data_IF_538039747083
#
_entry.id   IF_538039747083
#
_cell.length_a   1.000
_cell.length_b   1.000
_cell.length_c   1.000
_cell.angle_alpha   90.00
_cell.angle_beta   90.00
_cell.angle_gamma   90.00
#
_symmetry.space_group_name_H-M   'P 1'
#
loop_
_entity.id
_entity.type
_entity.pdbx_description
1 polymer ?
#
# COMPACT_ATOMS: atom_id res chain seq x y z
N UNK A 1 -15.46 32.67 -30.05
CA UNK A 1 -14.09 32.72 -28.68
C UNK A 1 -14.99 31.05 -27.69
N UNK A 2 -13.95 30.54 -27.16
CA UNK A 2 -14.24 29.23 -26.73
C UNK A 2 -14.27 29.90 -24.90
N UNK A 3 -15.47 29.30 -24.38
CA UNK A 3 -15.95 29.60 -23.20
C UNK A 3 -14.87 29.18 -22.38
N UNK A 4 -13.79 29.87 -21.08
CA UNK A 4 -12.82 29.28 -20.54
C UNK A 4 -12.90 28.07 -19.47
N UNK A 5 -12.47 26.65 -19.71
CA UNK A 5 -13.02 25.55 -19.05
C UNK A 5 -12.58 26.23 -17.60
N UNK A 6 -13.56 26.15 -16.69
CA UNK A 6 -13.60 25.99 -15.61
C UNK A 6 -13.44 24.63 -14.87
N UNK A 7 -12.18 24.34 -14.47
CA UNK A 7 -12.30 23.74 -13.33
C UNK A 7 -12.97 23.32 -12.33
N UNK A 8 -13.66 22.47 -11.73
CA UNK A 8 -14.41 21.89 -10.72
C UNK A 8 -13.54 21.10 -9.59
N UNK A 9 -13.63 21.61 -8.62
CA UNK A 9 -12.57 21.01 -7.36
C UNK A 9 -14.05 19.72 -7.37
N UNK A 10 -13.59 18.51 -7.19
CA UNK A 10 -13.88 16.85 -6.78
C UNK A 10 -14.72 17.58 -5.55
N UNK A 11 -13.63 17.86 -4.22
CA UNK A 11 -14.33 17.85 -2.82
C UNK A 11 -15.02 19.33 -2.90
N UNK A 12 -15.81 19.94 -3.42
CA UNK A 12 -16.89 20.69 -4.04
C UNK A 12 -17.87 20.02 -4.01
N UNK A 13 -18.18 18.88 -4.70
CA UNK A 13 -19.48 18.17 -5.46
C UNK A 13 -19.53 17.08 -4.01
N UNK A 14 -20.55 17.62 -2.90
CA UNK A 14 -21.04 17.42 -1.92
C UNK A 14 -21.49 15.81 -1.45
N UNK A 15 -22.42 15.36 -2.78
CA UNK A 15 -23.46 14.31 -2.82
C UNK A 15 -23.03 13.51 -4.12
N UNK A 16 -23.32 12.22 -4.37
CA UNK A 16 -22.90 11.18 -5.29
C UNK A 16 -23.98 12.03 -6.44
N UNK A 17 -25.38 12.73 -6.67
CA UNK A 17 -26.08 13.65 -7.40
C UNK A 17 -25.43 14.17 -8.00
N UNK A 18 -24.67 15.61 -7.41
CA UNK A 18 -23.83 16.85 -7.77
C UNK A 18 -22.24 16.23 -8.82
N UNK A 19 -21.69 14.69 -8.10
CA UNK A 19 -20.70 14.36 -8.96
C UNK A 19 -21.52 13.37 -10.49
N UNK A 20 -22.17 13.14 -10.31
CA UNK A 20 -22.97 12.75 -11.44
C UNK A 20 -23.38 13.66 -12.40
N UNK A 21 -24.14 14.27 -12.04
CA UNK A 21 -24.26 16.08 -13.10
C UNK A 21 -23.63 16.67 -13.18
N UNK A 22 -22.48 16.59 -12.82
CA UNK A 22 -21.27 16.60 -13.41
C UNK A 22 -20.21 16.52 -14.34
N UNK A 23 -20.13 14.82 -14.13
CA UNK A 23 -19.96 14.22 -15.39
C UNK A 23 -20.86 13.95 -16.22
N UNK A 24 -22.04 14.48 -16.64
CA UNK A 24 -23.01 14.51 -17.49
C UNK A 24 -22.27 15.88 -18.00
N UNK A 25 -22.47 16.78 -17.40
CA UNK A 25 -22.13 18.25 -18.09
C UNK A 25 -20.66 17.82 -18.98
N UNK A 26 -20.12 16.99 -18.35
CA UNK A 26 -18.87 16.89 -19.70
C UNK A 26 -18.73 15.80 -20.79
N UNK A 27 -20.05 15.22 -20.82
CA UNK A 27 -19.98 14.34 -21.03
C UNK A 27 -19.32 13.26 -21.23
N UNK A 28 -19.38 12.51 -20.02
CA UNK A 28 -18.82 11.76 -19.54
C UNK A 28 -19.39 10.27 -18.98
N UNK A 29 -19.28 9.14 -19.17
CA UNK A 29 -20.07 8.02 -18.18
C UNK A 29 -18.91 7.55 -17.61
N UNK A 30 -18.89 7.16 -16.33
CA UNK A 30 -18.00 6.80 -15.30
C UNK A 30 -18.80 5.95 -14.32
N UNK A 31 -18.71 4.26 -14.42
CA UNK A 31 -19.41 3.33 -13.11
C UNK A 31 -18.94 4.18 -12.45
N UNK A 32 -19.89 3.83 -11.12
CA UNK A 32 -20.08 4.24 -10.08
C UNK A 32 -20.97 3.32 -9.22
N UNK A 33 -20.59 3.38 -7.84
CA UNK A 33 -21.99 2.82 -6.97
C UNK A 33 -22.38 4.03 -6.35
N UNK A 34 -24.00 4.04 -6.21
CA UNK A 34 -24.68 5.16 -5.29
C UNK A 34 -23.99 4.64 -3.65
N UNK A 35 -23.80 3.67 -2.93
CA UNK A 35 -23.49 3.72 -2.07
C UNK A 35 -22.13 2.66 -1.87
N UNK A 36 -21.44 2.91 -0.90
CA UNK A 36 -20.22 2.00 0.16
C UNK A 36 -20.99 1.31 0.72
N UNK A 37 -20.43 -0.20 -0.24
CA UNK A 37 -20.77 -1.51 0.50
C UNK A 37 -19.83 -2.12 1.51
N UNK A 38 -20.05 -1.97 2.85
CA UNK A 38 -19.44 -1.86 4.19
C UNK A 38 -19.31 -3.55 4.43
N UNK A 39 -18.92 -3.60 5.76
CA UNK A 39 -18.78 -5.09 6.83
C UNK A 39 -18.51 -5.95 5.73
N UNK A 40 -18.80 -7.65 6.03
CA UNK A 40 -18.39 -8.60 4.78
C UNK A 40 -18.79 -8.71 3.35
N UNK A 41 -19.43 -7.76 3.09
CA UNK A 41 -20.02 -7.62 1.66
C UNK A 41 -18.76 -7.14 1.11
N UNK A 42 -18.25 -5.92 1.89
CA UNK A 42 -17.39 -5.10 1.12
C UNK A 42 -16.32 -5.92 0.13
N UNK A 43 -16.25 -5.07 -1.06
CA UNK A 43 -15.03 -5.38 -2.27
C UNK A 43 -13.96 -5.82 -1.68
N UNK A 44 -13.49 -4.88 -0.71
CA UNK A 44 -11.92 -4.71 -0.60
C UNK A 44 -11.96 -5.61 0.57
N UNK A 45 -13.13 -6.10 1.18
CA UNK A 45 -12.70 -7.76 2.34
C UNK A 45 -12.92 -8.77 1.53
N UNK A 46 -13.02 -9.00 0.27
CA UNK A 46 -13.10 -10.48 -0.42
C UNK A 46 -11.96 -10.57 -0.37
N UNK A 47 -11.64 -12.01 -0.64
CA UNK A 47 -10.49 -12.96 -0.36
C UNK A 47 -9.68 -13.02 -1.83
N UNK A 48 -8.75 -13.57 -2.31
CA UNK A 48 -8.40 -13.43 -3.55
C UNK A 48 -7.69 -14.98 -3.41
N UNK A 49 -7.84 -15.96 -3.87
CA UNK A 49 -6.81 -17.19 -4.54
C UNK A 49 -6.17 -16.58 -5.30
N UNK A 50 -4.84 -17.17 -5.21
CA UNK A 50 -3.83 -16.61 -5.99
C UNK A 50 -2.50 -17.89 -6.26
N UNK A 51 -2.36 -18.74 -7.11
CA UNK A 51 -1.50 -19.92 -7.01
C UNK A 51 -1.34 -20.69 -5.59
N UNK A 52 -2.68 -21.08 -5.72
CA UNK A 52 -2.86 -21.87 -4.36
C UNK A 52 -2.81 -21.06 -2.86
N UNK A 53 -2.44 -19.86 -2.89
CA UNK A 53 -1.96 -18.80 -1.80
C UNK A 53 -3.88 -18.34 -1.59
N UNK A 54 -4.27 -18.13 -0.53
CA UNK A 54 -5.17 -16.75 -0.49
C UNK A 54 -4.60 -15.87 0.52
N UNK A 55 -5.10 -14.83 -0.66
CA UNK A 55 -4.78 -13.33 0.24
C UNK A 55 -5.98 -13.22 0.98
N UNK A 56 -5.76 -12.73 2.35
CA UNK A 56 -7.11 -12.60 2.70
C UNK A 56 -7.71 -11.22 2.72
N UNK A 57 -7.25 -10.24 2.25
CA UNK A 57 -8.25 -9.10 1.53
C UNK A 57 -7.77 -8.32 0.08
N UNK A 58 -8.27 -7.53 -0.04
CA UNK A 58 -7.69 -6.61 -1.46
C UNK A 58 -6.88 -5.45 -1.25
N UNK A 59 -6.33 -5.55 0.06
CA UNK A 59 -5.77 -4.24 0.46
C UNK A 59 -4.34 -4.60 0.20
N UNK A 60 -3.21 -4.47 -0.68
CA UNK A 60 -2.13 -4.10 -0.59
C UNK A 60 -1.03 -3.14 -0.01
N UNK A 61 0.03 -3.58 0.37
CA UNK A 61 0.98 -2.64 0.57
C UNK A 61 2.10 -2.55 -0.91
N UNK A 62 1.98 -1.45 -1.45
CA UNK A 62 3.20 -1.68 -2.52
C UNK A 62 4.72 -0.81 -1.95
N UNK A 63 6.24 -1.80 -2.92
CA UNK A 63 7.03 -1.29 -2.35
C UNK A 63 7.26 0.70 -2.55
N UNK A 64 7.84 1.07 -1.72
CA UNK A 64 8.11 2.54 -1.88
C UNK A 64 9.93 2.57 -1.13
N UNK A 65 10.03 3.30 -2.18
CA UNK A 65 11.48 3.87 -2.10
C UNK A 65 11.69 4.71 -0.87
N UNK A 66 12.58 4.35 0.19
CA UNK A 66 12.87 5.15 1.65
C UNK A 66 13.79 5.61 1.95
N UNK A 67 14.27 6.89 2.60
CA UNK A 67 15.21 7.45 2.69
C UNK A 67 15.87 7.63 4.22
N UNK A 68 15.11 6.74 4.87
CA UNK A 68 15.51 6.43 6.26
C UNK A 68 16.32 5.23 6.23
N UNK A 69 16.75 4.91 5.77
CA UNK A 69 18.14 3.74 5.82
C UNK A 69 19.69 4.37 6.63
N UNK A 70 20.23 3.63 6.68
CA UNK A 70 21.59 4.18 6.83
C UNK A 70 22.39 4.68 5.64
N UNK A 71 23.65 5.27 5.81
CA UNK A 71 24.25 5.50 4.27
C UNK A 71 24.74 4.68 3.27
N UNK A 72 25.52 3.23 4.62
CA UNK A 72 25.49 2.12 4.25
C UNK A 72 24.65 0.96 3.62
N UNK A 73 23.22 1.62 3.85
CA UNK A 73 22.04 0.50 3.25
C UNK A 73 21.58 0.13 4.58
N UNK A 74 21.95 0.03 5.36
CA UNK A 74 21.20 -0.53 6.62
C UNK A 74 20.04 -0.37 7.27
N UNK A 75 19.07 -1.13 7.95
CA UNK A 75 18.13 -1.02 8.81
C UNK A 75 18.00 -0.01 10.05
N UNK A 76 17.22 1.00 10.05
CA UNK A 76 16.97 2.09 11.25
C UNK A 76 15.61 1.81 12.15
N UNK A 77 15.85 2.36 13.29
CA UNK A 77 14.41 2.42 13.91
C UNK A 77 12.70 2.53 13.64
N UNK A 78 13.18 4.25 12.45
CA UNK A 78 12.23 4.72 11.60
C UNK A 78 11.47 3.60 10.54
N UNK A 79 12.35 2.67 10.07
CA UNK A 79 11.76 1.88 9.03
C UNK A 79 11.21 0.14 9.74
N UNK A 80 12.12 0.34 11.36
CA UNK A 80 11.15 -0.62 11.96
C UNK A 80 9.82 -0.45 12.67
N UNK A 81 9.94 0.63 12.70
CA UNK A 81 8.05 1.47 12.83
C UNK A 81 7.82 1.27 11.95
N UNK A 82 8.16 1.47 10.66
CA UNK A 82 6.90 1.73 9.33
C UNK A 82 6.88 0.42 9.29
N UNK A 83 7.42 -0.58 9.37
CA UNK A 83 7.34 -2.43 9.19
C UNK A 83 6.17 -2.53 10.12
N UNK A 84 6.35 -2.31 11.33
CA UNK A 84 5.15 -2.72 12.56
C UNK A 84 4.01 -2.04 11.79
N UNK A 85 3.77 -0.80 11.49
CA UNK A 85 2.74 -0.57 11.05
C UNK A 85 1.54 -0.97 9.81
N UNK A 86 3.28 -1.78 9.06
CA UNK A 86 2.66 -2.52 7.88
C UNK A 86 1.48 -3.62 8.75
N UNK A 87 2.32 -4.27 9.67
CA UNK A 87 1.90 -5.36 10.01
C UNK A 87 0.37 -5.46 10.72
N UNK A 88 0.22 -3.94 11.40
CA UNK A 88 -0.60 -3.49 12.22
C UNK A 88 -1.76 -3.02 11.20
N UNK A 89 -1.74 -2.52 9.56
CA UNK A 89 -2.69 -2.06 9.32
C UNK A 89 -3.43 -2.95 8.73
N UNK A 90 -3.55 -4.47 8.68
CA UNK A 90 -4.53 -5.61 8.25
C UNK A 90 -4.41 -5.70 6.50
N UNK A 91 -3.96 -4.87 5.82
CA UNK A 91 -3.27 -5.70 4.38
C UNK A 91 -2.33 -7.07 4.79
N UNK A 92 -3.39 -7.75 3.52
CA UNK A 92 -2.97 -8.74 3.29
C UNK A 92 -1.90 -9.44 2.26
N UNK A 93 -1.59 -8.17 1.54
CA UNK A 93 -0.71 -8.46 0.58
C UNK A 93 0.60 -7.64 0.51
N UNK A 94 1.82 -7.77 1.46
CA UNK A 94 2.48 -6.42 1.53
C UNK A 94 3.56 -7.10 0.05
N UNK A 95 4.03 -6.21 -0.75
CA UNK A 95 4.63 -6.33 -2.28
C UNK A 95 5.69 -5.32 -1.66
N UNK A 96 6.40 -6.24 -1.64
CA UNK A 96 8.08 -5.74 -0.71
C UNK A 96 8.25 -4.69 0.05
N UNK A 97 7.29 -3.96 0.37
CA UNK A 97 6.62 -2.98 1.48
C UNK A 97 8.02 -1.88 1.22
N UNK A 98 9.19 -2.63 1.07
CA UNK A 98 10.24 -1.16 0.74
C UNK A 98 10.86 -1.35 -0.77
N UNK A 99 10.74 -0.67 -1.87
CA UNK A 99 12.06 -0.60 -3.08
C UNK A 99 13.58 -0.67 -2.36
N UNK A 100 14.29 -2.08 -2.34
CA UNK A 100 15.53 -2.07 -2.31
C UNK A 100 16.55 -1.71 -3.18
N UNK A 101 17.68 -1.28 -3.30
CA UNK A 101 18.45 -1.47 -4.40
C UNK A 101 19.22 -2.91 -4.25
N UNK A 102 19.54 -3.44 -5.23
CA UNK A 102 20.66 -4.93 -5.01
C UNK A 102 21.68 -4.00 -4.95
N UNK A 103 22.12 -3.13 -5.74
CA UNK A 103 23.77 -2.53 -6.19
C UNK A 103 23.56 -1.19 -5.34
N UNK A 104 24.58 -0.99 -5.03
CA UNK A 104 25.36 0.33 -4.09
C UNK A 104 25.19 1.73 -5.23
N UNK A 105 25.61 1.31 -6.48
CA UNK A 105 25.68 2.62 -7.45
C UNK A 105 24.31 2.67 -8.08
N UNK A 106 22.97 1.54 -7.87
CA UNK A 106 22.02 1.09 -8.52
C UNK A 106 21.05 2.36 -7.30
N UNK A 107 21.50 2.81 -6.17
CA UNK A 107 20.49 3.59 -5.36
C UNK A 107 20.44 4.53 -5.72
N UNK A 108 18.87 4.94 -5.74
CA UNK A 108 18.01 5.98 -6.00
C UNK A 108 18.37 7.29 -4.90
N UNK A 109 18.59 7.06 -3.82
CA UNK A 109 19.15 8.04 -3.08
C UNK A 109 20.47 7.64 -1.51
N UNK A 110 20.83 8.24 -1.36
CA UNK A 110 22.09 7.81 -0.49
C UNK A 110 21.39 7.03 0.90
N UNK A 111 19.89 7.42 1.17
CA UNK A 111 19.73 6.53 2.51
C UNK A 111 18.83 5.41 1.77
N UNK A 112 18.89 4.65 0.42
CA UNK A 112 18.06 3.35 0.59
C UNK A 112 18.70 2.63 0.63
N UNK A 113 17.71 1.06 1.31
CA UNK A 113 18.16 0.41 2.09
C UNK A 113 18.83 -0.65 0.81
N UNK A 114 19.74 -1.27 1.03
CA UNK A 114 20.50 -2.17 -0.13
C UNK A 114 20.45 -3.74 0.40
N UNK A 115 19.86 -4.95 -0.61
CA UNK A 115 20.22 -5.77 -0.32
C UNK A 115 21.42 -6.29 -0.41
N UNK A 116 22.28 -6.93 0.59
CA UNK A 116 23.52 -7.31 0.26
C UNK A 116 23.53 -8.47 1.61
N UNK A 117 24.45 -8.99 1.94
CA UNK A 117 25.07 -10.11 3.31
C UNK A 117 24.77 -9.22 4.71
N UNK A 118 25.36 -8.13 4.09
CA UNK A 118 25.46 -7.65 5.69
C UNK A 118 24.49 -6.54 6.20
N UNK A 119 23.46 -6.54 5.04
CA UNK A 119 22.44 -6.05 5.53
C UNK A 119 21.05 -6.74 5.79
N UNK A 120 21.09 -8.25 5.57
CA UNK A 120 20.55 -9.29 5.55
C UNK A 120 19.75 -9.40 6.63
N UNK A 121 20.34 -9.32 7.74
CA UNK A 121 19.88 -9.62 9.01
C UNK A 121 18.80 -8.44 9.21
N UNK A 122 19.12 -7.10 9.00
CA UNK A 122 18.32 -6.04 9.18
C UNK A 122 16.88 -6.49 8.53
N UNK A 123 17.21 -6.50 7.39
CA UNK A 123 15.97 -6.72 6.57
C UNK A 123 15.16 -8.00 6.82
N UNK A 124 15.60 -9.27 7.43
CA UNK A 124 15.32 -10.27 8.13
C UNK A 124 14.07 -9.80 9.21
N UNK A 125 14.76 -9.17 9.73
CA UNK A 125 14.08 -8.13 11.26
C UNK A 125 13.16 -7.19 11.01
N UNK A 126 13.09 -6.80 10.08
CA UNK A 126 11.67 -5.73 8.95
C UNK A 126 10.40 -6.83 9.04
N UNK A 127 10.98 -7.93 8.34
CA UNK A 127 9.76 -9.02 8.03
C UNK A 127 9.27 -9.59 9.42
N UNK A 128 9.80 -10.00 10.18
CA UNK A 128 9.66 -10.96 11.04
C UNK A 128 8.77 -9.74 12.22
N UNK A 129 9.19 -8.33 12.35
CA UNK A 129 8.35 -6.94 13.18
C UNK A 129 7.15 -6.91 12.50
N UNK A 130 7.01 -7.33 10.88
CA UNK A 130 5.51 -7.10 10.32
C UNK A 130 4.99 -8.11 10.98
N UNK A 131 5.39 -9.45 10.85
CA UNK A 131 4.63 -11.00 11.21
C UNK A 131 4.10 -10.99 12.16
N UNK A 132 4.91 -10.25 13.47
CA UNK A 132 4.90 -10.37 14.96
C UNK A 132 3.49 -9.42 14.81
N UNK A 133 3.82 -7.98 14.71
CA UNK A 133 2.31 -7.23 14.61
C UNK A 133 1.58 -7.74 14.34
N UNK A 134 1.48 -8.45 13.04
CA UNK A 134 -0.13 -8.41 12.26
C UNK A 134 -0.73 -9.67 12.92
N UNK A 135 0.22 -10.68 13.65
CA UNK A 135 -0.12 -12.07 14.07
C UNK A 135 -0.77 -11.33 15.63
N UNK A 136 -0.04 -11.05 16.43
CA UNK A 136 -0.48 -10.05 17.63
C UNK A 136 -2.30 -9.44 17.12
N UNK A 137 -2.20 -8.75 16.09
CA UNK A 137 -2.98 -8.00 16.28
C UNK A 137 -4.53 -8.96 15.26
N UNK A 138 -4.36 -9.82 14.46
CA UNK A 138 -5.25 -10.46 14.07
C UNK A 138 -5.43 -12.07 13.71
N UNK A 139 -4.25 -12.25 14.79
CA UNK A 139 -4.37 -14.12 15.45
C UNK A 139 -3.23 -14.87 14.53
N UNK A 140 -3.91 -14.61 12.74
CA UNK A 140 -2.77 -15.48 11.93
C UNK A 140 -2.10 -14.87 11.45
N UNK A 141 -1.07 -15.41 10.18
CA UNK A 141 -0.61 -14.81 9.12
C UNK A 141 -1.11 -15.76 8.17
N UNK A 142 -1.54 -16.44 8.07
CA UNK A 142 -1.96 -18.02 7.12
C UNK A 142 -2.31 -17.41 5.49
N UNK A 143 -3.24 -15.89 6.04
CA UNK A 143 -3.86 -15.27 4.70
C UNK A 143 -3.04 -13.82 4.38
N UNK A 144 -1.84 -14.11 4.66
CA UNK A 144 -0.59 -12.69 4.17
C UNK A 144 0.41 -12.93 3.55
N UNK A 145 0.12 -12.52 2.45
CA UNK A 145 1.45 -12.94 1.16
C UNK A 145 1.85 -11.49 1.28
N UNK A 146 3.79 -11.89 1.57
CA UNK A 146 4.60 -11.26 1.23
C UNK A 146 5.61 -11.71 0.03
N UNK A 147 5.79 -10.21 -0.88
CA UNK A 147 6.50 -10.56 -1.71
C UNK A 147 7.38 -9.81 -2.02
#
# INVERSE_FOLDING_TARGET
>A
MSTPFKLVRIPSLKTVADFRAHLKSLNLDLGMDDEIVAGEASPLRQKIDWRGRTIGNRWAIHPMEGWDGTTTGGVTEPMIRRWKRFGDSGAKLIWGGEAMAVRPDGRANPNQIIINEENKAGIAQLRETLLAAHKAKFGTTDDLVIG
#
